data_IF_921196726216
#
_entry.id   IF_921196726216
#
_cell.length_a   1.000
_cell.length_b   1.000
_cell.length_c   1.000
_cell.angle_alpha   90.00
_cell.angle_beta   90.00
_cell.angle_gamma   90.00
#
_symmetry.space_group_name_H-M   'P 1'
#
loop_
_entity.id
_entity.type
_entity.pdbx_description
1 polymer ?
#
# COMPACT_ATOMS: atom_id res chain seq x y z
N UNK A 1 -17.40 0.61 -9.86
CA UNK A 1 -15.80 0.80 -9.56
C UNK A 1 -15.38 2.38 -9.53
N UNK A 2 -16.10 3.13 -10.46
CA UNK A 2 -15.52 4.42 -10.62
C UNK A 2 -15.90 5.45 -9.76
N UNK A 3 -17.38 5.05 -8.66
CA UNK A 3 -17.86 5.57 -7.67
C UNK A 3 -17.21 5.49 -6.59
N UNK A 4 -16.68 3.82 -6.29
CA UNK A 4 -15.89 3.77 -5.17
C UNK A 4 -14.70 4.66 -5.36
N UNK A 5 -13.83 5.01 -6.39
CA UNK A 5 -13.10 5.36 -6.25
C UNK A 5 -12.87 7.08 -6.36
N UNK A 6 -14.10 7.13 -6.78
CA UNK A 6 -14.84 9.18 -6.65
C UNK A 6 -14.69 9.24 -4.93
N UNK A 7 -15.47 8.10 -4.03
CA UNK A 7 -15.69 8.29 -2.86
C UNK A 7 -14.65 8.01 -1.55
N UNK A 8 -13.40 7.31 -2.43
CA UNK A 8 -12.62 7.42 -1.34
C UNK A 8 -11.21 8.54 -1.76
N UNK A 9 -11.46 8.72 -3.34
CA UNK A 9 -10.81 9.91 -3.37
C UNK A 9 -11.09 11.51 -2.68
N UNK A 10 -12.52 11.59 -2.53
CA UNK A 10 -12.73 12.28 -1.78
C UNK A 10 -13.15 12.51 0.00
N UNK A 11 -12.97 11.04 0.57
CA UNK A 11 -12.30 11.00 1.99
C UNK A 11 -10.89 11.21 2.16
N UNK A 12 -10.51 10.95 1.38
CA UNK A 12 -8.70 11.41 1.19
C UNK A 12 -8.02 12.74 1.04
N UNK A 13 -9.07 13.56 0.33
CA UNK A 13 -9.07 14.87 0.00
C UNK A 13 -9.57 15.92 1.77
N UNK A 14 -10.81 15.21 1.98
CA UNK A 14 -10.78 15.65 3.13
C UNK A 14 -10.40 15.19 4.05
N UNK A 15 -9.84 14.19 4.49
CA UNK A 15 -8.96 13.74 5.35
C UNK A 15 -7.93 14.59 5.20
N UNK A 16 -7.16 15.07 4.69
CA UNK A 16 -5.92 15.96 3.94
C UNK A 16 -6.09 17.29 4.48
N UNK A 17 -7.77 18.03 3.97
CA UNK A 17 -7.74 18.88 4.35
C UNK A 17 -7.86 19.39 5.60
N UNK A 18 -8.30 18.05 6.53
CA UNK A 18 -8.79 18.40 8.28
C UNK A 18 -7.61 18.25 8.29
N UNK A 19 -6.53 17.30 7.97
CA UNK A 19 -4.99 17.22 8.82
C UNK A 19 -4.55 18.68 8.66
N UNK A 20 -4.54 19.10 7.47
CA UNK A 20 -3.73 20.48 7.12
C UNK A 20 -3.92 21.63 8.09
N UNK A 21 -5.39 21.44 8.47
CA UNK A 21 -5.85 22.80 9.45
C UNK A 21 -5.47 22.11 10.53
N UNK A 22 -5.96 21.12 11.71
CA UNK A 22 -5.48 20.26 12.31
C UNK A 22 -3.58 21.28 12.48
N UNK A 23 -2.41 20.70 11.72
CA UNK A 23 -1.34 20.43 11.88
C UNK A 23 -0.35 21.58 11.21
N UNK A 24 -1.39 22.72 10.36
CA UNK A 24 -0.49 24.25 10.31
C UNK A 24 0.44 23.77 9.24
N UNK A 25 1.12 24.95 8.78
CA UNK A 25 1.71 24.97 7.48
C UNK A 25 3.15 24.11 7.24
N UNK A 26 3.45 23.91 8.76
CA UNK A 26 4.73 23.29 8.84
C UNK A 26 4.85 21.39 8.32
N UNK A 27 3.50 21.32 8.32
CA UNK A 27 3.24 19.74 7.52
C UNK A 27 2.36 19.55 6.53
N UNK A 28 2.59 20.68 5.86
CA UNK A 28 2.23 20.90 4.36
C UNK A 28 3.02 20.40 3.08
N UNK A 29 4.34 20.13 3.55
CA UNK A 29 5.81 19.37 2.89
C UNK A 29 5.08 17.80 2.92
N UNK A 30 5.10 17.29 4.20
CA UNK A 30 5.20 15.98 4.77
C UNK A 30 3.62 15.62 3.73
N UNK A 31 2.66 16.53 3.62
CA UNK A 31 1.14 16.09 3.18
C UNK A 31 1.09 16.11 1.27
N UNK A 32 2.15 17.36 0.71
CA UNK A 32 2.37 16.75 -0.19
C UNK A 32 2.76 15.87 -0.96
N UNK A 33 3.96 15.53 -0.12
CA UNK A 33 5.23 14.49 -0.48
C UNK A 33 4.55 13.00 -0.33
N UNK A 34 3.33 13.22 0.50
CA UNK A 34 2.46 11.70 0.41
C UNK A 34 1.35 12.06 -0.47
N UNK A 35 0.70 13.06 -0.63
CA UNK A 35 -0.29 12.96 -1.96
C UNK A 35 0.10 12.95 -3.30
N UNK A 36 1.20 13.41 -3.43
CA UNK A 36 1.79 14.10 -4.98
C UNK A 36 2.63 12.26 -4.84
N UNK A 37 3.85 12.06 -3.82
CA UNK A 37 4.79 11.17 -3.98
C UNK A 37 3.79 9.56 -3.89
N UNK A 38 3.45 9.39 -2.82
CA UNK A 38 2.98 8.25 -2.66
C UNK A 38 2.02 7.39 -3.63
N UNK A 39 1.53 7.61 -4.18
CA UNK A 39 0.93 7.07 -5.53
C UNK A 39 2.11 6.68 -6.54
N UNK A 40 3.29 7.27 -7.32
CA UNK A 40 3.65 6.57 -7.88
C UNK A 40 4.71 6.22 -7.70
N UNK A 41 5.09 6.39 -6.02
CA UNK A 41 6.27 5.17 -5.71
C UNK A 41 5.55 3.83 -5.33
N UNK A 42 4.28 3.84 -5.17
CA UNK A 42 3.45 2.49 -4.86
C UNK A 42 2.94 1.45 -6.12
N UNK A 43 2.79 2.47 -6.84
CA UNK A 43 2.66 1.41 -8.62
C UNK A 43 4.04 1.27 -9.19
N UNK A 44 5.39 1.91 -8.61
CA UNK A 44 6.65 1.55 -8.91
C UNK A 44 6.86 0.29 -8.33
N UNK A 45 6.95 0.51 -6.92
CA UNK A 45 6.98 -0.74 -5.83
C UNK A 45 6.10 -1.69 -6.54
N UNK A 46 5.31 -1.95 -6.62
CA UNK A 46 4.32 -2.71 -7.58
C UNK A 46 4.57 -3.72 -8.60
N UNK A 47 5.10 -2.77 -9.43
CA UNK A 47 5.90 -3.05 -11.08
C UNK A 47 6.54 -3.97 -10.27
N UNK A 48 7.88 -3.71 -9.45
CA UNK A 48 9.13 -4.31 -8.91
C UNK A 48 8.96 -5.56 -8.35
N UNK A 49 8.03 -5.23 -7.53
CA UNK A 49 7.64 -6.63 -6.37
C UNK A 49 7.30 -7.93 -7.77
N UNK A 50 5.81 -7.24 -8.35
CA UNK A 50 5.28 -8.02 -9.24
C UNK A 50 6.65 -9.23 -9.95
N UNK A 51 7.25 -8.10 -10.48
CA UNK A 51 8.53 -9.01 -11.09
C UNK A 51 9.66 -9.85 -10.44
N UNK A 52 9.81 -9.29 -9.28
CA UNK A 52 10.94 -10.03 -8.66
C UNK A 52 10.62 -10.90 -7.83
N UNK A 53 9.21 -11.46 -7.09
CA UNK A 53 8.44 -12.38 -7.04
C UNK A 53 8.34 -13.25 -7.71
N UNK A 54 8.19 -14.27 -7.66
CA UNK A 54 7.47 -15.67 -8.63
C UNK A 54 6.10 -15.68 -8.61
N UNK A 55 5.10 -14.07 -8.60
CA UNK A 55 3.78 -14.19 -8.81
C UNK A 55 3.30 -13.48 -10.40
N UNK A 56 4.35 -14.08 -11.21
CA UNK A 56 3.76 -14.07 -12.63
C UNK A 56 2.35 -14.14 -13.07
N UNK A 57 1.78 -15.28 -12.41
CA UNK A 57 0.60 -15.76 -12.56
C UNK A 57 -0.21 -14.52 -12.81
N UNK A 58 -0.49 -14.22 -11.58
CA UNK A 58 -1.37 -12.58 -10.97
C UNK A 58 -1.48 -11.80 -12.46
N UNK A 59 -0.73 -12.01 -13.94
CA UNK A 59 -0.77 -11.48 -14.81
C UNK A 59 -1.26 -11.91 -15.83
N UNK A 60 -1.51 -13.57 -15.99
CA UNK A 60 -1.80 -14.27 -17.07
C UNK A 60 -3.34 -14.58 -16.44
N UNK A 61 -4.17 -13.94 -16.75
CA UNK A 61 -5.87 -14.51 -16.57
C UNK A 61 -6.05 -14.57 -17.86
N UNK A 62 -6.20 -16.13 -17.92
CA UNK A 62 -6.55 -17.01 -18.85
C UNK A 62 -5.65 -18.25 -19.18
N UNK A 63 -4.59 -18.11 -18.90
CA UNK A 63 -3.65 -19.38 -19.10
C UNK A 63 -3.59 -20.45 -17.64
N UNK A 64 -3.54 -21.54 -18.06
CA UNK A 64 -3.55 -22.55 -16.89
C UNK A 64 -2.64 -22.42 -16.29
N UNK A 65 -3.15 -22.58 -15.19
CA UNK A 65 -1.96 -22.09 -13.62
C UNK A 65 -0.56 -22.60 -13.77
N UNK A 66 0.19 -21.43 -13.88
CA UNK A 66 2.05 -22.69 -14.23
C UNK A 66 2.05 -23.13 -12.79
N UNK A 67 2.83 -24.20 -12.61
CA UNK A 67 3.61 -24.59 -11.01
C UNK A 67 3.85 -23.84 -10.35
N UNK A 68 3.78 -22.19 -10.48
CA UNK A 68 4.28 -21.19 -9.43
C UNK A 68 3.44 -21.05 -8.10
N UNK A 69 2.16 -21.36 -8.40
CA UNK A 69 1.42 -22.07 -7.12
C UNK A 69 2.20 -22.79 -5.94
N UNK A 70 2.50 -24.08 -6.58
CA UNK A 70 3.35 -24.51 -5.23
C UNK A 70 4.05 -23.76 -4.48
N UNK A 71 4.61 -22.79 -5.04
CA UNK A 71 5.88 -21.94 -4.46
C UNK A 71 5.13 -20.84 -3.60
N UNK A 72 3.66 -20.41 -3.73
CA UNK A 72 2.97 -19.34 -2.65
C UNK A 72 3.32 -19.37 -1.92
N UNK A 73 2.68 -20.46 -0.99
CA UNK A 73 3.23 -20.60 0.39
C UNK A 73 4.51 -20.53 0.97
N UNK A 74 5.89 -20.74 -0.16
CA UNK A 74 6.69 -20.19 0.52
C UNK A 74 6.89 -18.82 0.28
N UNK A 75 6.55 -17.81 -0.48
CA UNK A 75 6.85 -16.59 -1.35
C UNK A 75 5.36 -15.99 -0.42
N UNK A 76 4.26 -16.13 -0.38
CA UNK A 76 3.19 -16.17 0.87
C UNK A 76 3.90 -15.19 2.28
N UNK A 77 4.07 -16.39 2.70
CA UNK A 77 5.23 -16.40 4.21
C UNK A 77 6.37 -15.29 3.78
N UNK A 78 6.97 -15.30 2.80
CA UNK A 78 8.04 -13.81 2.75
C UNK A 78 7.30 -13.03 2.80
N UNK A 79 6.75 -12.29 1.35
CA UNK A 79 5.88 -11.29 2.14
C UNK A 79 5.01 -10.61 3.26
N UNK A 80 4.47 -12.09 3.68
CA UNK A 80 3.58 -11.55 5.11
C UNK A 80 4.76 -10.87 6.02
N UNK A 81 6.00 -11.97 6.01
CA UNK A 81 7.01 -11.36 7.23
C UNK A 81 7.32 -9.89 6.47
N UNK A 82 7.84 -9.64 5.47
CA UNK A 82 8.30 -8.06 5.33
C UNK A 82 7.19 -7.22 5.64
N UNK A 83 5.80 -7.64 5.83
CA UNK A 83 4.69 -6.83 5.58
C UNK A 83 4.80 -6.26 7.38
N UNK A 84 4.77 -7.56 7.72
CA UNK A 84 4.74 -7.64 9.49
C UNK A 84 6.02 -6.68 9.82
N UNK A 85 7.06 -6.59 9.71
CA UNK A 85 8.32 -6.01 9.85
C UNK A 85 7.64 -4.66 9.70
N UNK A 86 7.72 -4.62 8.37
CA UNK A 86 6.81 -2.87 8.03
C UNK A 86 5.49 -2.20 8.97
N UNK A 87 5.03 -2.94 9.33
CA UNK A 87 4.12 -2.38 10.03
C UNK A 87 4.39 -2.29 11.69
N UNK A 88 5.48 -2.54 11.97
CA UNK A 88 6.22 -2.42 12.98
C UNK A 88 7.05 -1.53 13.15
N UNK A 89 7.84 -0.88 12.47
CA UNK A 89 8.63 -0.05 11.64
C UNK A 89 8.01 1.50 12.15
N UNK A 90 7.01 0.92 10.69
CA UNK A 90 6.23 2.57 10.23
C UNK A 90 6.33 3.86 11.15
N UNK A 91 5.56 2.86 12.30
CA UNK A 91 4.63 4.06 12.75
C UNK A 91 5.98 4.53 13.95
N UNK A 92 7.20 4.12 14.21
CA UNK A 92 8.10 5.05 14.77
C UNK A 92 8.79 5.93 13.72
N UNK A 93 8.66 5.26 12.05
CA UNK A 93 9.40 6.19 10.90
C UNK A 93 8.31 7.42 10.95
N UNK A 94 7.44 7.33 10.95
CA UNK A 94 6.09 8.58 10.66
C UNK A 94 6.27 9.52 12.08
N UNK A 95 6.28 9.02 13.12
CA UNK A 95 6.58 9.66 14.44
C UNK A 95 7.98 10.21 14.64
N UNK A 96 8.76 9.94 14.38
CA UNK A 96 10.05 10.80 13.61
C UNK A 96 9.76 11.85 12.84
N UNK A 97 9.01 11.37 11.63
CA UNK A 97 9.01 12.26 10.67
C UNK A 97 7.96 13.28 10.64
N UNK A 98 7.04 13.39 11.64
CA UNK A 98 6.08 14.07 12.58
C UNK A 98 6.85 15.09 12.93
N UNK A 99 7.53 14.75 13.54
CA UNK A 99 8.62 15.50 15.30
C UNK A 99 9.64 16.17 14.60
N UNK A 100 10.02 16.05 13.32
CA UNK A 100 10.93 16.37 12.70
C UNK A 100 10.58 16.70 11.62
N UNK A 101 9.64 17.75 11.01
CA UNK A 101 9.23 17.80 9.77
C UNK A 101 9.79 18.51 8.79
N UNK A 102 10.18 18.02 7.74
CA UNK A 102 10.67 18.81 6.40
C UNK A 102 10.43 19.87 5.86
N UNK A 103 11.15 20.77 6.65
CA UNK A 103 10.95 22.32 6.23
C UNK A 103 11.73 22.70 5.12
N UNK A 104 11.03 23.90 4.47
CA UNK A 104 11.74 25.04 3.25
C UNK A 104 12.25 26.17 4.03
N UNK A 105 12.80 26.90 3.99
CA UNK A 105 14.34 26.33 3.16
C UNK A 105 15.16 25.47 3.49
N UNK A 106 15.58 24.40 2.51
CA UNK A 106 16.68 23.61 2.88
C UNK A 106 18.27 23.59 3.79
N UNK A 107 17.84 24.08 5.04
CA UNK A 107 19.17 23.89 5.94
C UNK A 107 19.64 22.47 6.28
N UNK A 108 21.09 22.50 6.93
CA UNK A 108 21.93 21.32 6.70
C UNK A 108 20.91 20.31 7.99
N UNK A 109 20.29 21.06 8.89
CA UNK A 109 19.17 20.02 9.38
C UNK A 109 17.74 19.72 9.03
N UNK A 110 17.50 20.39 7.54
CA UNK A 110 16.59 19.78 7.10
C UNK A 110 17.16 18.73 6.05
N UNK A 111 18.13 18.37 5.85
CA UNK A 111 18.33 17.60 4.81
C UNK A 111 18.27 16.30 5.28
N UNK A 112 18.20 15.80 6.87
CA UNK A 112 18.18 14.71 8.05
C UNK A 112 16.61 14.61 7.79
N UNK A 113 15.82 15.54 7.68
CA UNK A 113 14.18 15.10 7.92
C UNK A 113 13.74 14.81 6.23
N UNK A 114 14.44 15.37 5.90
CA UNK A 114 13.86 15.17 4.32
C UNK A 114 14.59 13.54 4.28
N UNK A 115 15.88 12.73 4.23
CA UNK A 115 15.48 11.50 3.68
C UNK A 115 15.05 11.12 5.03
N UNK A 116 14.49 11.15 6.05
CA UNK A 116 13.33 10.30 6.89
C UNK A 116 12.07 9.93 6.64
N UNK A 117 12.09 11.57 5.90
CA UNK A 117 10.54 11.71 4.98
C UNK A 117 10.32 10.45 3.96
N UNK A 118 11.66 10.83 3.08
CA UNK A 118 11.95 9.99 2.04
C UNK A 118 12.13 8.73 2.37
N UNK A 119 12.96 7.97 3.35
CA UNK A 119 12.58 6.75 3.75
C UNK A 119 11.27 6.52 4.20
N UNK A 120 10.26 7.26 5.25
CA UNK A 120 9.38 6.51 5.17
C UNK A 120 7.87 6.28 4.28
N UNK A 121 8.36 7.60 3.33
CA UNK A 121 7.05 7.33 2.28
C UNK A 121 7.67 6.25 1.51
N UNK A 122 9.01 6.05 1.40
CA UNK A 122 9.43 4.43 0.30
C UNK A 122 9.13 3.32 0.95
N UNK A 123 9.00 3.59 2.51
CA UNK A 123 8.60 2.29 3.08
C UNK A 123 7.05 1.93 3.24
N UNK A 124 6.45 3.26 3.35
CA UNK A 124 5.09 2.99 3.28
C UNK A 124 4.54 3.01 1.94
N UNK A 125 4.96 3.31 0.83
CA UNK A 125 4.41 2.86 -0.28
C UNK A 125 4.82 1.20 -1.10
N UNK A 126 6.02 0.46 0.04
CA UNK A 126 6.46 -0.63 -0.31
C UNK A 126 5.21 -1.46 0.54
N UNK A 127 4.78 -1.17 1.71
CA UNK A 127 4.39 -1.68 2.27
C UNK A 127 2.65 -1.88 1.53
N UNK A 128 2.01 -0.45 1.47
CA UNK A 128 1.29 -0.95 0.78
C UNK A 128 1.29 -1.61 -0.58
N UNK A 129 2.29 -1.77 -1.72
CA UNK A 129 2.43 -2.22 -2.88
C UNK A 129 2.18 -4.05 -2.59
N UNK A 130 2.83 -4.88 -1.18
CA UNK A 130 3.00 -5.44 -0.98
C UNK A 130 2.12 -6.42 -0.34
N UNK A 131 0.88 -5.47 0.47
CA UNK A 131 -0.54 -5.93 0.84
C UNK A 131 -1.00 -5.76 -0.40
N UNK A 132 -1.22 -5.62 -1.85
CA UNK A 132 -2.28 -5.24 -2.54
C UNK A 132 -1.84 -6.32 -3.31
N UNK A 133 -0.69 -6.89 -3.53
CA UNK A 133 0.66 -8.27 -4.13
C UNK A 133 -0.53 -9.55 -3.36
N UNK A 134 -0.02 -9.16 -2.21
CA UNK A 134 -0.66 -10.13 -1.53
C UNK A 134 -1.88 -10.09 -1.49
N UNK A 135 -2.99 -9.57 -1.77
CA UNK A 135 -4.14 -9.71 -1.58
C UNK A 135 -4.58 -10.11 -3.29
N UNK A 136 -4.26 -9.62 -3.70
CA UNK A 136 -4.76 -10.19 -5.50
C UNK A 136 -4.25 -11.70 -5.64
N UNK A 137 -2.83 -11.77 -5.24
CA UNK A 137 -2.41 -13.47 -5.41
C UNK A 137 -3.06 -14.29 -4.45
N UNK A 138 -3.39 -14.01 -3.28
CA UNK A 138 -4.24 -14.82 -2.72
C UNK A 138 -5.87 -14.47 -3.23
N UNK A 139 -6.39 -13.67 -3.77
CA UNK A 139 -7.33 -13.86 -5.01
C UNK A 139 -7.23 -14.87 -5.52
N UNK A 140 -6.18 -15.04 -6.36
CA UNK A 140 -5.86 -15.79 -7.71
C UNK A 140 -5.70 -17.13 -7.16
N UNK A 141 -4.88 -17.60 -6.24
CA UNK A 141 -4.84 -18.99 -5.82
C UNK A 141 -5.92 -19.62 -5.02
N UNK A 142 -6.25 -18.89 -3.94
CA UNK A 142 -7.05 -19.40 -2.66
C UNK A 142 -8.29 -18.68 -2.40
N UNK A 143 -9.15 -19.02 -3.75
CA UNK A 143 -10.54 -18.50 -3.79
C UNK A 143 -11.74 -19.24 -2.90
N UNK A 144 -11.23 -19.75 -2.53
CA UNK A 144 -11.69 -21.14 -1.64
C UNK A 144 -11.28 -20.94 -0.44
N UNK A 145 -10.37 -20.32 0.14
CA UNK A 145 -10.20 -20.51 1.72
C UNK A 145 -10.99 -19.26 2.46
N UNK A 146 -11.43 -20.43 3.57
CA UNK A 146 -12.84 -19.83 4.70
C UNK A 146 -12.00 -19.11 5.27
N UNK A 147 -10.63 -18.26 5.68
CA UNK A 147 -10.03 -17.08 6.41
C UNK A 147 -10.21 -15.34 6.03
N UNK A 148 -10.17 -14.70 6.81
CA UNK A 148 -9.65 -13.49 6.39
C UNK A 148 -9.99 -12.73 5.22
N UNK A 149 -9.23 -13.53 4.06
CA UNK A 149 -9.67 -13.28 3.00
C UNK A 149 -10.95 -13.18 2.30
N UNK A 150 -11.62 -14.43 2.55
CA UNK A 150 -13.08 -14.76 2.94
C UNK A 150 -14.22 -13.52 3.35
N UNK A 151 -13.45 -12.74 4.15
CA UNK A 151 -14.21 -12.03 5.01
C UNK A 151 -14.37 -10.75 4.31
N UNK A 152 -12.91 -10.45 3.69
CA UNK A 152 -12.31 -9.42 3.35
C UNK A 152 -13.23 -9.22 1.34
N UNK A 153 -13.46 -10.52 1.16
CA UNK A 153 -14.34 -10.66 0.52
C UNK A 153 -15.81 -10.64 0.09
N UNK A 154 -16.47 -10.94 1.06
CA UNK A 154 -18.04 -10.87 1.43
C UNK A 154 -18.02 -9.53 1.64
N UNK A 155 -17.06 -8.75 2.60
CA UNK A 155 -17.51 -7.18 2.68
C UNK A 155 -17.16 -6.46 1.41
N UNK A 156 -16.27 -6.46 0.24
CA UNK A 156 -16.02 -5.57 -0.94
C UNK A 156 -17.29 -6.81 -1.65
N UNK A 157 -17.57 -7.73 -1.76
CA UNK A 157 -18.54 -8.27 -2.76
C UNK A 157 -20.11 -7.18 -1.96
N UNK A 158 -20.38 -7.44 -0.83
CA UNK A 158 -21.40 -6.30 -0.80
C UNK A 158 -21.43 -4.93 -0.74
N UNK A 159 -20.36 -4.67 -0.56
CA UNK A 159 -20.36 -2.89 -0.97
C UNK A 159 -19.94 -3.08 -2.47
N UNK A 160 -19.71 -3.71 -3.61
CA UNK A 160 -19.46 -3.59 -4.87
C UNK A 160 -20.88 -4.34 -5.63
N UNK A 161 -21.62 -5.04 -5.01
CA UNK A 161 -22.42 -6.33 -5.99
C UNK A 161 -21.62 -6.58 -7.27
N UNK A 162 -20.09 -6.98 -6.97
CA UNK A 162 -19.78 -7.58 -7.80
C UNK A 162 -19.83 -9.13 -7.35
N UNK A 163 -20.49 -10.06 -8.48
CA UNK A 163 -20.40 -11.46 -7.92
C UNK A 163 -18.70 -12.04 -8.51
N UNK A 164 -17.91 -11.37 -9.17
CA UNK A 164 -16.44 -11.99 -9.42
C UNK A 164 -16.48 -11.87 -7.84
N UNK A 165 -16.43 -11.43 -6.83
CA UNK A 165 -15.38 -11.08 -5.65
C UNK A 165 -16.70 -12.51 -4.84
N UNK A 166 -17.10 -13.38 -5.23
CA UNK A 166 -17.79 -14.99 -4.68
C UNK A 166 -17.59 -15.60 -5.83
N UNK A 167 -16.61 -16.11 -7.28
CA UNK A 167 -16.50 -17.17 -7.55
C UNK A 167 -14.37 -17.25 -6.92
#
# INVERSE_FOLDING_TARGET
MVELVSVAGILVVAACQLFLSICGARFGTLLLLMVGGLPPLVFINYLVASRMMPVSFVRGAGEPLPPEIYYWVLTRDKIWAAIRFLLLVLPFGWLVAFVRAPEFPVGSSSLCSWCVAFVVLMATARLIALSFLYVLASQTIDRASPRFIGIVRRWLFHHTNNTDFLR
#
